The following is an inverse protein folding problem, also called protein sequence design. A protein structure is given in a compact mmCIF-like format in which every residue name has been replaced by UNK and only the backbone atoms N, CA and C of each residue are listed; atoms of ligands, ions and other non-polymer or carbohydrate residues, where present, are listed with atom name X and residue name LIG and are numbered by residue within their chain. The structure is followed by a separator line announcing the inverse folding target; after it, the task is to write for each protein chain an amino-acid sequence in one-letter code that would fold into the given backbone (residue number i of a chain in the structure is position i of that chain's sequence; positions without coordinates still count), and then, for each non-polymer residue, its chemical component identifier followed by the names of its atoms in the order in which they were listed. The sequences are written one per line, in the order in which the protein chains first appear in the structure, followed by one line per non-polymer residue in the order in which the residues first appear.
data_IF_156103403234
#
_entry.id   IF_156103403234
#
_cell.length_a   1.000
_cell.length_b   1.000
_cell.length_c   1.000
_cell.angle_alpha   90.00
_cell.angle_beta   90.00
_cell.angle_gamma   90.00
#
_symmetry.space_group_name_H-M   'P 1'
#
loop_
_entity.id
_entity.type
_entity.pdbx_description
1 polymer ?
#
# COMPACT_ATOMS: atom_id res chain seq x y z
N UNK A 1 -0.27 1.20 -19.17
CA UNK A 1 -0.92 1.27 -18.22
C UNK A 1 -1.62 0.49 -17.38
N UNK A 2 -2.09 -0.52 -18.15
CA UNK A 2 -2.59 -1.89 -17.06
C UNK A 2 -1.05 -2.66 -16.68
N UNK A 3 0.00 -2.79 -17.08
CA UNK A 3 0.95 -3.27 -16.60
C UNK A 3 1.18 -2.51 -15.27
N UNK A 4 1.45 -1.30 -15.16
CA UNK A 4 2.08 -0.16 -14.42
C UNK A 4 0.48 -0.43 -12.52
N UNK A 5 -0.59 -0.15 -13.36
CA UNK A 5 -1.72 -0.50 -12.36
C UNK A 5 -1.72 -1.87 -11.43
N UNK A 6 -1.32 -3.01 -12.19
CA UNK A 6 -0.75 -4.16 -11.84
C UNK A 6 0.24 -4.11 -10.68
N UNK A 7 1.24 -3.52 -11.19
CA UNK A 7 2.70 -3.95 -10.19
C UNK A 7 2.32 -3.09 -8.99
N UNK A 8 1.69 -1.53 -9.21
CA UNK A 8 1.97 -0.57 -8.15
C UNK A 8 0.55 -1.34 -7.15
N UNK A 9 -0.63 -1.81 -8.08
CA UNK A 9 -1.46 -3.00 -7.15
C UNK A 9 -0.50 -4.09 -6.14
N UNK A 10 0.21 -4.51 -6.76
CA UNK A 10 0.74 -5.84 -5.86
C UNK A 10 1.61 -5.23 -4.61
N UNK A 11 2.53 -3.86 -5.02
CA UNK A 11 3.93 -3.01 -4.20
C UNK A 11 2.53 -2.95 -2.94
N UNK A 12 1.12 -2.02 -3.16
CA UNK A 12 1.09 -1.17 -2.50
C UNK A 12 -0.30 -1.86 -1.28
N UNK A 13 -0.60 -3.07 -1.96
CA UNK A 13 -1.45 -3.92 -1.20
C UNK A 13 -1.18 -4.43 -0.23
N UNK A 14 -0.03 -4.86 0.65
CA UNK A 14 0.61 -5.01 2.10
C UNK A 14 -0.21 -3.74 3.20
N UNK A 15 -0.70 -2.61 2.73
CA UNK A 15 -0.60 -1.48 3.41
C UNK A 15 -2.33 -1.44 3.81
N UNK A 16 -2.77 -1.47 2.64
CA UNK A 16 -4.31 -1.67 2.85
C UNK A 16 -4.05 -3.01 3.85
N UNK A 17 -3.61 -4.45 3.50
CA UNK A 17 -4.35 -5.32 4.14
C UNK A 17 -3.95 -5.00 5.75
N UNK A 18 -2.74 -4.63 6.24
CA UNK A 18 -2.19 -5.02 7.37
C UNK A 18 -3.18 -3.63 8.10
N UNK A 19 -3.84 -2.24 7.66
CA UNK A 19 -4.52 -1.58 8.23
C UNK A 19 -5.61 -2.16 8.37
N UNK A 20 -6.34 -3.31 7.74
CA UNK A 20 -7.84 -3.80 7.31
C UNK A 20 -7.42 -5.50 8.77
N UNK A 21 -6.53 -5.56 8.68
CA UNK A 21 -6.05 -6.67 9.90
C UNK A 21 -5.61 -6.08 11.13
N UNK A 22 -4.80 -4.95 11.28
CA UNK A 22 -4.54 -4.13 12.52
C UNK A 22 -6.12 -4.03 13.26
N UNK A 23 -7.34 -3.40 12.39
CA UNK A 23 -8.61 -3.32 12.63
C UNK A 23 -9.75 -4.49 13.30
N UNK A 24 -9.37 -5.27 12.15
CA UNK A 24 -10.26 -6.69 12.62
C UNK A 24 -9.83 -7.40 14.21
N UNK A 25 -8.26 -7.03 14.25
CA UNK A 25 -7.65 -7.77 15.60
C UNK A 25 -8.15 -7.12 17.00
N UNK A 26 -8.59 -5.59 16.50
CA UNK A 26 -8.69 -4.71 17.76
C UNK A 26 -10.47 -4.58 17.73
N UNK A 27 -11.41 -5.27 17.22
CA UNK A 27 -12.50 -5.67 17.11
C UNK A 27 -12.60 -7.10 18.18
N UNK A 28 -12.65 -6.63 19.30
CA UNK A 28 -12.99 -7.78 20.60
C UNK A 28 -14.02 -8.66 19.88
N UNK A 29 -13.86 -10.15 20.45
CA UNK A 29 -15.21 -10.80 20.29
C UNK A 29 -16.92 -10.07 20.69
N UNK A 30 -16.83 -9.32 21.42
CA UNK A 30 -17.96 -9.22 21.95
C UNK A 30 -18.95 -8.55 20.66
N UNK A 31 -18.65 -8.45 20.06
CA UNK A 31 -19.82 -7.63 18.48
C UNK A 31 -19.48 -8.65 18.02
N UNK A 32 -19.15 -10.15 17.72
CA UNK A 32 -19.49 -11.24 17.13
C UNK A 32 -20.13 -12.07 18.09
N UNK A 33 -19.82 -12.74 19.00
CA UNK A 33 -20.86 -12.91 19.87
C UNK A 33 -22.30 -12.73 20.02
N UNK A 34 -22.29 -10.53 20.36
CA UNK A 34 -23.39 -10.38 20.38
C UNK A 34 -24.66 -10.59 18.85
N UNK A 35 -24.32 -10.83 17.96
CA UNK A 35 -24.40 -10.83 16.33
C UNK A 35 -25.47 -12.32 16.40
N UNK A 36 -24.25 -13.20 16.93
CA UNK A 36 -24.78 -14.54 17.24
C UNK A 36 -25.42 -14.79 18.32
N UNK A 37 -25.73 -14.21 19.42
CA UNK A 37 -26.96 -14.28 20.39
C UNK A 37 -28.47 -13.51 19.44
N UNK A 38 -27.97 -12.25 18.47
CA UNK A 38 -29.14 -11.97 17.73
C UNK A 38 -29.79 -13.16 16.59
N UNK A 39 -29.19 -14.31 16.44
CA UNK A 39 -29.45 -15.42 15.30
C UNK A 39 -28.54 -15.38 14.07
N UNK A 40 -27.61 -14.57 13.77
CA UNK A 40 -26.94 -14.10 12.69
C UNK A 40 -25.74 -15.18 12.36
N UNK A 41 -26.18 -16.17 11.29
CA UNK A 41 -24.69 -16.25 10.77
C UNK A 41 -23.25 -15.63 10.74
N UNK A 42 -22.18 -16.50 10.10
CA UNK A 42 -21.30 -15.79 10.04
C UNK A 42 -21.21 -15.06 9.10
N UNK A 43 -21.46 -15.01 7.77
CA UNK A 43 -21.51 -14.60 6.76
C UNK A 43 -21.91 -13.05 7.16
N UNK A 44 -23.22 -12.95 7.72
CA UNK A 44 -24.28 -11.76 7.80
C UNK A 44 -23.67 -11.42 8.94
N UNK A 45 -22.76 -11.85 9.77
CA UNK A 45 -21.84 -10.90 10.82
C UNK A 45 -21.17 -9.99 10.24
N UNK A 46 -20.38 -10.79 9.11
CA UNK A 46 -19.02 -10.21 8.69
C UNK A 46 -19.38 -8.97 7.68
N UNK A 47 -20.29 -8.76 6.54
CA UNK A 47 -20.76 -7.82 6.31
C UNK A 47 -21.43 -7.00 6.70
N UNK A 48 -22.23 -7.43 8.30
CA UNK A 48 -23.44 -6.02 8.94
C UNK A 48 -22.30 -5.72 9.58
N UNK A 49 -21.25 -6.31 10.56
CA UNK A 49 -20.86 -5.93 11.55
C UNK A 49 -19.39 -5.79 11.64
N UNK A 50 -18.40 -6.56 10.93
CA UNK A 50 -17.03 -6.55 10.79
C UNK A 50 -16.56 -5.43 10.22
N UNK A 51 -17.09 -5.94 8.64
CA UNK A 51 -17.09 -4.80 7.58
C UNK A 51 -17.13 -3.05 7.94
N UNK A 52 -18.32 -3.13 8.26
CA UNK A 52 -18.61 -1.29 8.39
C UNK A 52 -17.79 -1.24 9.63
N UNK A 53 -17.54 -1.79 10.73
CA UNK A 53 -16.33 -1.67 11.78
C UNK A 53 -15.29 -1.53 11.34
N UNK A 54 -14.88 -1.64 10.32
CA UNK A 54 -13.31 -1.83 9.87
C UNK A 54 -13.06 -0.84 8.69
N UNK A 55 -14.53 -0.36 7.72
CA UNK A 55 -14.02 0.69 7.23
C UNK A 55 -13.44 1.97 7.39
N UNK A 56 -13.22 2.45 8.83
CA UNK A 56 -12.14 3.53 8.73
C UNK A 56 -10.70 3.14 8.91
N UNK A 57 -10.58 1.96 9.20
CA UNK A 57 -9.50 1.56 9.09
C UNK A 57 -8.84 1.66 7.48
N UNK A 58 -10.14 0.78 6.71
CA UNK A 58 -9.36 0.52 5.11
C UNK A 58 -9.41 2.07 4.60
N UNK A 59 -10.17 2.72 4.96
CA UNK A 59 -9.92 4.04 4.01
C UNK A 59 -8.95 5.35 4.33
N UNK A 60 -8.07 4.53 5.85
CA UNK A 60 -7.10 5.15 5.77
C UNK A 60 -5.67 4.61 5.62
N UNK A 61 -5.85 3.15 5.34
CA UNK A 61 -5.13 2.03 4.57
C UNK A 61 -4.88 2.48 3.14
N UNK A 62 -6.06 3.01 2.45
CA UNK A 62 -6.14 3.21 1.18
C UNK A 62 -5.58 5.09 0.76
N UNK A 63 -5.74 6.07 1.80
CA UNK A 63 -5.29 7.26 1.66
C UNK A 63 -3.86 7.10 1.55
N UNK A 64 -3.86 6.10 2.55
CA UNK A 64 -1.72 5.91 2.43
C UNK A 64 -1.37 5.52 1.34
N UNK A 65 -1.71 4.66 0.47
CA UNK A 65 -1.91 4.03 -0.68
C UNK A 65 -1.76 5.12 -1.38
N UNK A 66 -2.86 5.82 -1.56
CA UNK A 66 -3.02 7.37 -2.38
C UNK A 66 -1.62 7.97 -2.50
N UNK A 67 -1.30 8.34 -1.31
CA UNK A 67 -0.35 9.36 -1.16
C UNK A 67 1.39 8.70 -1.72
N UNK A 68 1.67 7.90 -1.12
CA UNK A 68 2.45 6.84 -2.06
C UNK A 68 2.40 6.85 -3.25
N UNK A 69 1.51 6.17 -3.83
CA UNK A 69 1.27 6.12 -5.65
C UNK A 69 1.63 8.04 -6.56
N UNK A 70 0.68 8.91 -5.42
CA UNK A 70 1.72 9.95 -6.13
C UNK A 70 2.80 10.84 -6.01
N UNK A 71 3.12 10.33 -5.28
CA UNK A 71 4.32 10.31 -4.37
C UNK A 71 5.50 9.54 -5.49
N UNK A 72 5.20 8.38 -6.49
CA UNK A 72 6.07 8.11 -7.25
C UNK A 72 6.43 8.49 -8.45
N UNK A 73 7.49 8.60 -8.52
CA UNK A 73 8.12 8.76 -9.98
C UNK A 73 8.48 7.92 -10.68
N UNK A 74 9.64 6.97 -9.85
CA UNK A 74 10.38 5.90 -10.51
C UNK A 74 9.40 4.97 -11.31
N UNK A 75 8.51 3.81 -10.81
CA UNK A 75 8.03 3.37 -11.53
C UNK A 75 7.13 3.71 -12.73
N UNK A 76 6.28 4.73 -12.67
CA UNK A 76 5.60 5.62 -13.42
C UNK A 76 6.25 6.35 -14.48
N UNK A 77 7.61 6.70 -14.19
CA UNK A 77 8.56 7.00 -15.66
C UNK A 77 9.11 6.33 -15.96
N UNK A 78 9.15 5.14 -15.83
CA UNK A 78 9.97 3.58 -16.22
C UNK A 78 9.08 2.87 -17.22
N UNK A 79 7.66 3.01 -16.71
CA UNK A 79 6.65 2.18 -17.38
C UNK A 79 6.04 3.72 -18.77
N UNK A 80 6.80 4.42 -19.24
CA UNK A 80 6.36 5.74 -19.50
C UNK A 80 4.85 6.42 -19.46
N UNK A 81 4.43 6.09 -18.68
CA UNK A 81 2.64 6.57 -17.73
C UNK A 81 3.00 7.96 -17.39
N UNK A 82 2.13 8.76 -18.67
CA UNK A 82 2.29 10.50 -17.84
C UNK A 82 1.14 10.86 -16.84
N UNK A 83 2.02 11.15 -15.49
CA UNK A 83 1.12 11.20 -13.98
C UNK A 83 1.84 12.71 -13.93
N UNK A 84 1.27 13.36 -13.02
CA UNK A 84 1.73 15.18 -12.16
C UNK A 84 2.93 14.86 -11.92
N UNK A 85 3.95 14.22 -11.03
CA UNK A 85 4.72 14.15 -10.55
C UNK A 85 5.81 13.82 -11.69
N UNK A 86 5.78 13.04 -13.40
CA UNK A 86 6.51 13.24 -14.30
C UNK A 86 6.37 14.56 -15.32
N UNK A 87 5.47 15.11 -15.33
CA UNK A 87 5.03 16.28 -15.52
C UNK A 87 6.07 17.59 -14.64
N UNK A 88 5.94 18.00 -13.56
CA UNK A 88 7.02 18.22 -12.85
C UNK A 88 8.49 17.94 -13.41
N UNK A 89 9.02 16.61 -13.17
CA UNK A 89 10.30 16.64 -13.67
C UNK A 89 10.51 16.82 -15.14
N UNK A 90 9.64 16.97 -16.68
CA UNK A 90 9.80 16.85 -17.44
C UNK A 90 9.58 18.33 -17.91
N UNK A 91 9.07 19.44 -17.40
CA UNK A 91 9.14 21.25 -16.84
C UNK A 91 10.47 20.94 -16.37
N UNK A 92 10.76 20.68 -15.86
CA UNK A 92 12.14 20.74 -15.41
C UNK A 92 13.31 20.07 -16.25
N UNK A 93 13.59 18.56 -16.35
CA UNK A 93 14.95 18.52 -17.26
C UNK A 93 14.33 18.73 -18.77
N UNK A 94 13.28 18.71 -19.10
CA UNK A 94 12.96 18.98 -20.37
C UNK A 94 12.45 20.07 -21.18
N UNK A 95 12.27 21.23 -20.61
CA UNK A 95 11.44 22.77 -20.73
C UNK A 95 12.54 23.66 -20.31
N UNK A 96 13.82 22.94 -19.67
CA UNK A 96 14.68 23.72 -18.28
C UNK A 96 14.04 24.93 -17.96
N UNK A 97 12.84 24.94 -17.15
CA UNK A 97 11.86 25.48 -16.99
C UNK A 97 11.68 24.88 -15.10
N UNK A 98 12.93 25.89 -14.51
CA UNK A 98 13.01 25.84 -13.23
C UNK A 98 11.77 26.34 -12.13
N UNK A 99 11.39 27.83 -12.89
CA UNK A 99 10.51 28.31 -11.86
C UNK A 99 8.73 27.44 -12.63
N UNK A 100 8.46 27.33 -13.89
CA UNK A 100 7.27 26.66 -13.73
C UNK A 100 7.50 25.25 -13.04
N UNK A 101 8.25 24.40 -12.77
CA UNK A 101 8.24 22.91 -12.07
C UNK A 101 8.04 23.62 -11.11
N UNK A 102 8.71 24.38 -10.04
CA UNK A 102 9.09 24.77 -8.52
C UNK A 102 7.04 25.27 -8.15
N UNK A 103 6.91 25.93 -9.16
CA UNK A 103 4.74 26.41 -9.33
C UNK A 103 3.94 24.74 -9.63
N UNK A 104 4.48 23.97 -10.23
CA UNK A 104 4.02 22.55 -10.21
C UNK A 104 4.06 21.83 -9.19
N UNK A 105 5.04 21.59 -8.15
CA UNK A 105 5.24 21.16 -7.52
C UNK A 105 4.94 21.75 -6.33
N UNK A 106 4.32 23.12 -5.87
CA UNK A 106 4.29 23.61 -4.84
C UNK A 106 2.07 23.32 -4.84
N UNK A 107 1.89 23.33 -6.23
CA UNK A 107 0.56 22.68 -6.14
C UNK A 107 0.29 21.01 -5.81
N UNK A 108 0.90 20.39 -6.29
CA UNK A 108 0.62 19.17 -5.87
C UNK A 108 1.12 18.55 -4.30
N UNK A 109 1.96 19.81 -3.48
CA UNK A 109 2.21 19.50 -2.52
C UNK A 109 1.03 20.03 -1.72
N UNK A 110 0.13 21.24 -2.07
CA UNK A 110 -0.84 21.96 -1.47
C UNK A 110 -2.45 20.79 -1.51
N UNK A 111 -2.43 19.91 -2.71
CA UNK A 111 -2.76 19.08 -2.95
C UNK A 111 -3.18 17.57 -2.13
N UNK A 112 -2.01 16.92 -1.52
CA UNK A 112 -1.23 16.11 -1.40
C UNK A 112 -1.92 16.72 0.49
N UNK A 113 -1.58 17.72 1.10
CA UNK A 113 -1.53 18.85 2.21
C UNK A 113 -3.21 18.24 2.74
N UNK A 114 -4.08 19.06 1.47
CA UNK A 114 -5.34 18.82 0.95
C UNK A 114 -5.85 17.57 1.59
N UNK A 115 -5.77 16.25 1.13
CA UNK A 115 -5.84 15.24 1.30
C UNK A 115 -5.54 14.68 2.64
N UNK A 116 -4.48 15.04 2.85
CA UNK A 116 -3.92 14.22 4.81
C UNK A 116 -4.96 15.22 5.54
N UNK A 117 -5.44 16.81 5.15
CA UNK A 117 -6.16 17.40 5.91
C UNK A 117 -7.53 16.85 6.09
N UNK A 118 -8.18 16.06 4.84
CA UNK A 118 -9.65 15.35 4.45
C UNK A 118 -9.48 14.42 5.20
N UNK A 119 -8.41 13.45 5.54
CA UNK A 119 -8.06 12.40 5.98
C UNK A 119 -8.42 12.42 7.46
N UNK A 120 -7.22 13.20 7.89
CA UNK A 120 -7.10 13.83 9.40
C UNK A 120 -8.79 13.76 9.94
N UNK A 121 -9.37 14.43 8.95
CA UNK A 121 -10.93 15.10 9.81
C UNK A 121 -11.73 14.27 9.57
N UNK A 122 -11.68 13.21 8.72
CA UNK A 122 -12.71 12.10 8.57
C UNK A 122 -12.14 10.94 9.83
N UNK A 123 -11.00 10.56 10.34
CA UNK A 123 -10.30 10.28 11.46
C UNK A 123 -10.63 10.83 12.49
N UNK A 124 -10.76 11.74 12.94
CA UNK A 124 -11.43 12.71 14.01
C UNK A 124 -12.68 11.91 14.82
N UNK A 125 -13.63 11.60 13.63
CA UNK A 125 -15.05 11.53 13.67
C UNK A 125 -14.90 9.42 13.87
N UNK A 126 -14.18 8.80 13.46
CA UNK A 126 -13.68 7.42 14.25
C UNK A 126 -12.68 7.56 14.99
N UNK A 127 -13.32 8.32 16.29
CA UNK A 127 -12.83 7.78 17.50
C UNK A 127 -12.64 5.99 17.37
N UNK A 128 -11.59 5.57 17.19
CA UNK A 128 -12.01 3.95 18.02
C UNK A 128 -12.04 4.17 19.37
N UNK A 129 -13.46 3.62 20.15
CA UNK A 129 -13.76 3.39 20.86
C UNK A 129 -12.37 2.11 21.43
N UNK A 130 -11.85 2.17 21.05
CA UNK A 130 -10.93 1.41 21.96
C UNK A 130 -11.15 1.03 23.22
N UNK A 131 -12.69 0.12 23.04
CA UNK A 131 -13.05 0.19 24.63
C UNK A 131 -11.78 -0.99 25.64
N UNK A 132 -11.32 -0.10 26.62
CA UNK A 132 -10.14 -0.32 27.63
C UNK A 132 -10.38 -1.23 28.47
N UNK A 133 -11.36 -2.12 27.86
CA UNK A 133 -11.50 -3.72 28.34
C UNK A 133 -10.68 -4.62 27.75
N UNK A 134 -9.77 -4.36 28.15
CA UNK A 134 -8.45 -5.44 28.25
C UNK A 134 -9.45 -6.88 28.81
N UNK A 135 -9.32 -8.39 27.86
CA UNK A 135 -9.78 -9.48 28.88
C UNK A 135 -10.65 -10.69 27.55
N UNK A 136 -11.12 -9.98 26.34
CA UNK A 136 -11.80 -11.38 26.19
C UNK A 136 -10.45 -11.50 24.79
N UNK A 137 -9.95 -12.28 25.23
CA UNK A 137 -9.01 -13.55 23.76
C UNK A 137 -9.69 -13.49 23.06
N UNK A 138 -9.58 -12.79 21.32
CA UNK A 138 -10.09 -13.48 19.91
C UNK A 138 -10.35 -15.43 20.42
N UNK A 139 -11.45 -15.13 20.05
CA UNK A 139 -11.60 -16.91 20.09
C UNK A 139 -11.74 -17.24 18.88
N UNK A 140 -10.49 -17.75 18.26
CA UNK A 140 -9.84 -18.26 17.05
C UNK A 140 -11.08 -18.66 16.27
N UNK A 141 -11.37 -18.24 15.91
CA UNK A 141 -12.43 -19.17 14.78
C UNK A 141 -11.51 -20.66 14.24
N UNK A 142 -12.03 -22.08 14.61
CA UNK A 142 -11.08 -22.80 14.15
C UNK A 142 -11.53 -22.73 11.97
N UNK A 143 -10.72 -22.17 11.27
CA UNK A 143 -10.87 -22.57 9.83
C UNK A 143 -9.95 -24.22 9.81
N UNK A 144 -10.90 -24.89 9.27
CA UNK A 144 -9.96 -26.14 8.84
C UNK A 144 -8.66 -25.89 7.95
N UNK A 145 -8.21 -27.21 8.48
CA UNK A 145 -6.52 -26.86 7.86
C UNK A 145 -6.67 -26.58 6.44
N UNK A 146 -7.37 -26.92 5.13
CA UNK A 146 -7.71 -26.36 3.92
C UNK A 146 -7.66 -24.96 3.57
N UNK A 147 -8.76 -24.37 4.65
CA UNK A 147 -9.42 -23.02 4.39
C UNK A 147 -8.27 -22.07 4.95
N UNK A 148 -7.24 -22.51 6.01
CA UNK A 148 -6.63 -21.73 6.58
C UNK A 148 -5.48 -21.68 5.34
N UNK A 149 -4.57 -22.96 5.29
CA UNK A 149 -3.48 -22.73 3.66
C UNK A 149 -3.89 -21.85 3.02
N UNK A 150 -5.16 -22.19 2.36
CA UNK A 150 -5.82 -20.72 1.12
C UNK A 150 -5.77 -19.81 1.58
N UNK A 151 -5.82 -19.47 2.91
CA UNK A 151 -5.91 -18.22 3.31
C UNK A 151 -4.65 -17.38 3.49
N UNK A 152 -3.35 -18.54 3.76
CA UNK A 152 -2.08 -18.25 3.93
C UNK A 152 -1.63 -17.68 2.29
N UNK A 153 -1.77 -19.24 1.55
CA UNK A 153 -1.69 -18.85 0.15
C UNK A 153 -1.85 -17.31 -0.52
N UNK A 154 -2.99 -16.91 -0.52
CA UNK A 154 -3.92 -15.31 -1.21
C UNK A 154 -2.93 -14.71 -0.49
N UNK A 155 -2.20 -14.58 0.59
CA UNK A 155 -1.53 -13.48 1.63
C UNK A 155 -0.42 -13.14 1.24
N UNK A 156 0.34 -14.18 1.46
CA UNK A 156 1.47 -14.61 0.66
C UNK A 156 2.04 -14.53 -0.47
N UNK A 157 1.24 -14.62 -1.43
CA UNK A 157 1.32 -14.60 -3.22
C UNK A 157 1.78 -13.39 -3.50
N UNK A 158 0.46 -12.16 -3.04
CA UNK A 158 0.76 -10.88 -3.27
C UNK A 158 2.48 -10.13 -2.95
N UNK A 159 2.52 -10.70 -1.51
CA UNK A 159 3.73 -10.33 -0.82
C UNK A 159 4.81 -11.05 -1.75
N UNK A 160 4.56 -11.92 -1.65
CA UNK A 160 6.20 -12.92 -3.00
C UNK A 160 6.53 -12.47 -4.00
N UNK A 161 5.32 -12.49 -4.78
CA UNK A 161 5.76 -11.24 -6.21
C UNK A 161 5.74 -10.46 -5.85
N UNK A 162 5.77 -9.17 -5.05
CA UNK A 162 5.73 -7.83 -4.81
C UNK A 162 6.92 -7.94 -4.61
N UNK A 163 8.07 -9.15 -4.04
CA UNK A 163 9.44 -8.35 -3.65
C UNK A 163 10.26 -9.69 -4.30
N UNK A 164 9.86 -10.57 -5.08
CA UNK A 164 10.87 -11.57 -5.80
C UNK A 164 10.98 -11.23 -7.03
N UNK A 165 10.04 -9.86 -8.31
CA UNK A 165 10.32 -9.21 -9.08
C UNK A 165 10.95 -7.77 -8.72
N UNK A 166 11.16 -7.16 -7.90
CA UNK A 166 11.58 -6.01 -8.02
C UNK A 166 13.24 -6.63 -6.94
N UNK A 167 13.69 -7.30 -6.56
CA UNK A 167 14.65 -8.21 -5.76
C UNK A 167 15.50 -8.92 -7.32
N UNK A 168 14.86 -9.48 -7.62
CA UNK A 168 15.61 -10.16 -9.22
C UNK A 168 15.78 -9.47 -10.54
N UNK A 169 15.32 -8.41 -10.32
CA UNK A 169 15.27 -6.96 -11.25
C UNK A 169 17.24 -6.53 -10.85
N UNK A 170 16.60 -6.22 -9.59
CA UNK A 170 17.94 -5.56 -9.29
C UNK A 170 19.26 -6.32 -8.93
N UNK A 171 18.92 -7.45 -8.10
CA UNK A 171 19.67 -8.54 -8.87
C UNK A 171 20.75 -8.97 -10.63
N UNK A 172 19.51 -8.46 -11.26
CA UNK A 172 20.11 -8.91 -12.95
C UNK A 172 21.14 -7.39 -13.22
N UNK A 173 20.39 -6.31 -12.88
CA UNK A 173 21.29 -4.79 -12.58
C UNK A 173 22.94 -4.61 -12.11
N UNK A 174 22.76 -5.81 -11.08
CA UNK A 174 23.84 -5.78 -10.33
C UNK A 174 24.78 -6.41 -10.94
N UNK A 175 24.85 -7.02 -11.37
CA UNK A 175 25.19 -8.20 -12.02
C UNK A 175 25.63 -8.02 -13.57
N UNK A 176 24.71 -6.97 -14.32
CA UNK A 176 25.36 -6.54 -15.72
C UNK A 176 26.41 -5.35 -14.92
N UNK A 177 25.84 -4.44 -14.29
CA UNK A 177 26.50 -3.20 -13.80
C UNK A 177 28.34 -3.77 -13.09
N UNK A 178 27.93 -4.90 -12.36
CA UNK A 178 29.97 -5.54 -12.41
C UNK A 178 30.33 -5.49 -13.38
N UNK A 179 29.44 -7.02 -14.89
CA UNK A 179 30.43 -7.07 -15.58
C UNK A 179 30.67 -5.82 -16.39
N UNK A 180 29.95 -4.97 -16.72
CA UNK A 180 30.44 -3.42 -17.07
C UNK A 180 31.66 -2.75 -16.84
N UNK A 181 31.41 -2.83 -15.50
CA UNK A 181 32.71 -2.05 -14.39
C UNK A 181 34.03 -2.72 -14.63
N UNK A 182 33.83 -3.69 -14.65
CA UNK A 182 35.02 -4.81 -14.89
C UNK A 182 35.94 -4.49 -16.21
N UNK A 183 35.13 -4.26 -17.20
CA UNK A 183 35.80 -3.83 -18.26
C UNK A 183 36.19 -2.60 -18.61
N UNK A 184 35.96 -1.86 -17.68
CA UNK A 184 36.17 -0.15 -18.27
C UNK A 184 37.85 0.49 -16.83
N UNK A 185 37.74 -0.65 -16.18
CA UNK A 185 39.01 -0.96 -14.95
C UNK A 185 39.82 -1.20 -15.84
N UNK A 186 39.96 -1.58 -16.93
CA UNK A 186 41.45 -2.18 -17.56
C UNK A 186 41.82 -1.21 -18.52
N UNK A 187 40.79 0.08 -19.18
CA UNK A 187 41.48 1.06 -19.84
C UNK A 187 42.21 1.99 -19.43
N UNK A 188 42.20 2.31 -18.36
CA UNK A 188 42.66 3.68 -17.41
C UNK A 188 44.40 3.19 -17.15
N UNK A 189 44.69 2.56 -17.07
CA UNK A 189 46.39 2.05 -16.72
C UNK A 189 47.00 1.94 -18.14
N UNK A 190 46.79 1.81 -19.48
CA UNK A 190 47.27 2.63 -20.19
C UNK A 190 46.86 3.27 -21.70
N UNK A 191 47.38 4.59 -21.32
CA UNK A 191 47.37 5.81 -22.11
C UNK A 191 47.19 7.18 -21.12
#
# INVERSE_FOLDING_TARGET
YAVTILVLSFVLYPYVYLMARSAFSRQGSRYLEASRTLGHGPLSTFWRVALPLARPAIVAGASLVVMETLNDYGAVQHFGVPTFTTGIFRTWTALNDMPGALRLAAFLMLFILFILLIEKLLRSGARYHGDKTTGLAFQRYSLGKIKAFAAVFCCLIPLAFGFIIPVTRLGLWAYEALENNFDQTHFIKLT
#
